data_IF_235391035091
#
_entry.id   IF_235391035091
#
_cell.length_a   1.000
_cell.length_b   1.000
_cell.length_c   1.000
_cell.angle_alpha   90.00
_cell.angle_beta   90.00
_cell.angle_gamma   90.00
#
_symmetry.space_group_name_H-M   'P 1'
#
loop_
_entity.id
_entity.type
_entity.pdbx_description
1 polymer ?
#
# COMPACT_ATOMS: atom_id res chain seq x y z
N UNK A 1 -10.52 -37.50 -10.98
CA UNK A 1 -9.37 -36.57 -11.10
C UNK A 1 -9.64 -35.05 -11.79
N UNK A 2 -11.01 -35.10 -12.80
CA UNK A 2 -11.08 -33.18 -13.25
C UNK A 2 -11.71 -32.57 -11.87
N UNK A 3 -12.09 -32.81 -10.95
CA UNK A 3 -12.72 -32.38 -9.60
C UNK A 3 -11.10 -31.67 -8.81
N UNK A 4 -10.18 -32.47 -8.54
CA UNK A 4 -9.32 -32.64 -8.17
C UNK A 4 -8.49 -30.86 -8.68
N UNK A 5 -8.41 -30.98 -10.30
CA UNK A 5 -7.53 -29.87 -11.23
C UNK A 5 -8.34 -28.64 -10.97
N UNK A 6 -9.94 -28.88 -11.01
CA UNK A 6 -10.64 -27.89 -10.57
C UNK A 6 -10.45 -27.14 -9.47
N UNK A 7 -10.52 -27.59 -8.21
CA UNK A 7 -9.96 -26.81 -7.11
C UNK A 7 -8.39 -26.53 -6.82
N UNK A 8 -7.84 -27.21 -7.33
CA UNK A 8 -6.73 -26.33 -7.81
C UNK A 8 -6.41 -25.22 -8.02
N UNK A 9 -7.18 -25.10 -9.38
CA UNK A 9 -7.38 -23.50 -10.10
C UNK A 9 -7.84 -22.85 -9.15
N UNK A 10 -8.97 -23.21 -8.77
CA UNK A 10 -9.98 -22.12 -7.65
C UNK A 10 -8.75 -21.35 -6.38
N UNK A 11 -8.01 -22.24 -6.08
CA UNK A 11 -7.08 -21.56 -4.85
C UNK A 11 -5.84 -20.80 -5.45
N UNK A 12 -5.72 -20.82 -6.63
CA UNK A 12 -4.94 -19.84 -7.71
C UNK A 12 -5.43 -18.30 -7.19
N UNK A 13 -6.50 -18.05 -7.44
CA UNK A 13 -7.44 -16.77 -7.59
C UNK A 13 -7.40 -15.90 -6.67
N UNK A 14 -7.41 -16.46 -5.21
CA UNK A 14 -7.45 -15.87 -3.94
C UNK A 14 -5.87 -14.90 -3.45
N UNK A 15 -4.88 -14.89 -4.46
CA UNK A 15 -3.47 -14.14 -4.03
C UNK A 15 -3.00 -13.37 -4.20
N UNK A 16 -4.08 -12.42 -4.64
CA UNK A 16 -3.68 -11.00 -5.00
C UNK A 16 -3.59 -10.10 -3.89
N UNK A 17 -4.74 -9.89 -2.96
CA UNK A 17 -4.94 -9.16 -1.85
C UNK A 17 -3.76 -9.63 -0.42
N UNK A 18 -3.22 -10.37 -0.81
CA UNK A 18 -2.53 -11.00 0.54
C UNK A 18 -0.62 -10.42 0.83
N UNK A 19 -0.18 -10.32 -0.65
CA UNK A 19 0.92 -9.44 -0.12
C UNK A 19 1.50 -8.60 0.64
N UNK A 20 0.44 -7.56 0.43
CA UNK A 20 0.64 -6.34 1.50
C UNK A 20 0.37 -6.72 3.19
N UNK A 21 -0.51 -7.53 2.85
CA UNK A 21 -1.08 -7.76 4.51
C UNK A 21 0.18 -8.67 5.24
N UNK A 22 0.56 -9.31 4.58
CA UNK A 22 1.96 -10.24 4.39
C UNK A 22 3.19 -9.69 5.35
N UNK A 23 3.69 -8.73 4.41
CA UNK A 23 4.65 -7.69 5.06
C UNK A 23 4.24 -7.04 6.57
N UNK A 24 2.85 -6.79 6.02
CA UNK A 24 2.23 -5.84 7.72
C UNK A 24 2.19 -6.43 8.62
N UNK A 25 1.79 -7.65 8.88
CA UNK A 25 1.75 -8.77 9.83
C UNK A 25 3.10 -9.42 10.42
N UNK A 26 3.89 -9.58 9.40
CA UNK A 26 5.64 -9.77 9.84
C UNK A 26 6.31 -8.96 10.64
N UNK A 27 5.93 -6.99 10.55
CA UNK A 27 6.76 -6.50 11.32
C UNK A 27 5.89 -5.73 12.50
N UNK A 28 4.30 -6.04 12.39
CA UNK A 28 3.68 -5.24 13.68
C UNK A 28 4.18 -5.25 14.78
N UNK A 29 4.62 -6.34 15.17
CA UNK A 29 5.14 -6.77 16.76
C UNK A 29 6.80 -6.29 16.94
N UNK A 30 7.45 -5.49 15.88
CA UNK A 30 9.03 -5.48 15.76
C UNK A 30 9.51 -4.33 16.41
N UNK A 31 10.00 -3.98 17.27
CA UNK A 31 10.39 -3.09 17.98
C UNK A 31 11.17 -2.27 16.94
N UNK A 32 10.79 -1.06 17.04
CA UNK A 32 11.27 0.09 15.93
C UNK A 32 10.06 0.17 14.50
N UNK A 33 9.32 -0.51 14.83
CA UNK A 33 8.32 -0.55 13.83
C UNK A 33 6.77 -0.13 14.29
N UNK A 34 6.01 1.14 13.63
CA UNK A 34 4.72 1.59 13.83
C UNK A 34 3.87 0.84 12.62
N UNK A 35 2.51 0.44 13.12
CA UNK A 35 1.77 0.25 11.54
C UNK A 35 0.16 0.70 12.44
N UNK A 36 -0.43 1.44 11.10
CA UNK A 36 -1.79 1.78 11.39
C UNK A 36 -2.61 1.29 10.35
N UNK A 37 -3.61 0.89 10.79
CA UNK A 37 -5.18 0.15 9.79
C UNK A 37 -6.20 1.18 9.69
N UNK A 38 -6.28 1.77 8.72
CA UNK A 38 -7.78 2.55 8.62
C UNK A 38 -8.73 2.34 7.77
N UNK A 39 -9.90 1.55 8.62
CA UNK A 39 -10.78 1.29 7.54
C UNK A 39 -12.11 1.99 6.97
N UNK A 40 -12.33 1.23 5.61
CA UNK A 40 -13.52 1.94 4.98
C UNK A 40 -14.51 2.80 6.01
N UNK A 41 -14.86 2.20 7.17
CA UNK A 41 -15.81 2.66 7.97
C UNK A 41 -15.29 3.96 8.66
N UNK A 42 -14.08 3.64 9.28
CA UNK A 42 -13.76 5.01 9.34
C UNK A 42 -13.00 5.96 8.68
N UNK A 43 -13.35 5.77 7.42
CA UNK A 43 -12.56 6.79 6.19
C UNK A 43 -14.37 7.38 6.05
N UNK A 44 -15.19 6.95 5.85
CA UNK A 44 -16.51 7.26 5.72
C UNK A 44 -16.92 8.34 6.72
N UNK A 45 -17.03 7.43 8.09
CA UNK A 45 -17.06 8.76 8.98
C UNK A 45 -15.92 9.65 9.23
N UNK A 46 -14.76 9.74 8.84
CA UNK A 46 -13.85 10.42 8.70
C UNK A 46 -14.03 11.64 7.11
N UNK A 47 -15.38 11.37 6.56
CA UNK A 47 -16.03 12.76 5.91
C UNK A 47 -15.50 14.00 7.16
N UNK A 48 -14.99 13.44 8.42
CA UNK A 48 -14.01 14.34 8.84
C UNK A 48 -12.86 15.21 8.10
N UNK A 49 -12.34 14.42 7.24
CA UNK A 49 -11.48 15.07 6.41
C UNK A 49 -12.07 16.38 5.88
N UNK A 50 -13.25 16.42 5.71
CA UNK A 50 -13.75 17.72 5.16
C UNK A 50 -14.22 18.72 6.07
N UNK A 51 -14.09 18.12 7.33
CA UNK A 51 -14.41 19.11 8.59
C UNK A 51 -13.04 19.51 9.04
N UNK A 52 -11.41 19.26 8.15
CA UNK A 52 -10.55 19.76 8.19
C UNK A 52 -10.00 20.92 7.11
N UNK A 53 -10.94 20.59 6.16
CA UNK A 53 -11.24 21.93 5.53
C UNK A 53 -10.30 21.68 3.76
N UNK A 54 -9.49 20.08 3.85
CA UNK A 54 -9.12 19.60 3.06
C UNK A 54 -10.44 18.49 2.08
N UNK A 55 -10.80 19.62 0.55
CA UNK A 55 -11.48 18.92 -0.13
C UNK A 55 -10.85 17.25 -1.13
N UNK A 56 -10.00 17.67 -1.08
CA UNK A 56 -9.35 16.70 -2.02
C UNK A 56 -9.08 15.62 -1.27
N UNK A 57 -8.25 15.60 0.19
CA UNK A 57 -8.31 14.62 0.91
C UNK A 57 -9.83 13.76 0.99
N UNK A 58 -11.26 14.60 1.25
CA UNK A 58 -12.39 14.01 1.79
C UNK A 58 -13.00 13.31 0.63
N UNK A 59 -12.43 13.55 -0.85
CA UNK A 59 -12.84 13.27 -2.25
C UNK A 59 -12.43 11.69 -2.71
N UNK A 60 -10.96 12.15 -2.07
CA UNK A 60 -9.84 10.65 -2.58
C UNK A 60 -10.28 9.55 -1.41
N UNK A 61 -11.03 10.11 0.27
CA UNK A 61 -11.44 9.47 1.48
C UNK A 61 -12.61 8.14 0.62
N UNK A 62 -13.55 9.36 -0.41
CA UNK A 62 -14.74 8.16 -1.02
C UNK A 62 -14.46 6.74 -1.85
N UNK A 63 -13.35 7.01 -2.67
CA UNK A 63 -12.48 6.29 -3.40
C UNK A 63 -11.93 5.00 -2.70
N UNK A 64 -11.69 5.33 -1.19
CA UNK A 64 -10.47 4.29 -0.78
C UNK A 64 -11.39 3.29 -0.05
N UNK A 65 -10.91 1.97 0.28
CA UNK A 65 -11.97 1.18 1.09
C UNK A 65 -10.92 0.55 2.18
N UNK A 66 -9.53 0.78 2.42
CA UNK A 66 -8.04 1.08 3.75
C UNK A 66 -7.40 1.30 2.92
N UNK A 67 -6.65 2.03 4.25
CA UNK A 67 -5.10 2.71 4.36
C UNK A 67 -4.49 1.56 4.96
N UNK A 68 -3.30 1.02 5.27
CA UNK A 68 -2.25 0.67 5.76
C UNK A 68 -0.84 1.56 5.69
N UNK A 69 -0.58 1.83 6.81
CA UNK A 69 0.51 2.54 7.13
C UNK A 69 1.68 1.90 8.16
N UNK A 70 3.16 1.93 7.40
CA UNK A 70 3.97 0.82 8.31
C UNK A 70 5.11 1.87 8.43
N UNK A 71 5.77 2.31 9.50
CA UNK A 71 6.74 3.32 9.34
C UNK A 71 8.08 2.66 10.04
N UNK A 72 9.04 2.59 10.02
CA UNK A 72 10.13 2.13 10.49
C UNK A 72 11.29 3.59 10.77
N UNK A 73 12.57 2.87 11.80
CA UNK A 73 13.59 3.47 12.11
C UNK A 73 14.96 2.56 11.84
N UNK A 74 16.04 2.70 11.62
CA UNK A 74 17.08 2.31 11.94
C UNK A 74 17.23 1.42 10.47
N UNK A 75 18.65 1.84 10.01
CA UNK A 75 19.13 0.83 8.91
C UNK A 75 19.44 -0.55 8.51
N UNK A 76 19.82 -1.25 9.69
CA UNK A 76 19.23 -2.73 9.50
C UNK A 76 17.64 -3.13 9.02
N UNK A 77 16.82 -2.70 10.01
CA UNK A 77 15.53 -2.66 9.71
C UNK A 77 14.84 -2.11 8.51
N UNK A 78 15.27 -0.89 7.81
CA UNK A 78 15.07 -0.22 6.62
C UNK A 78 15.53 -1.48 5.49
N UNK A 79 16.94 -1.88 5.19
CA UNK A 79 17.04 -2.40 4.54
C UNK A 79 16.56 -3.70 4.63
N UNK A 80 16.11 -4.57 5.56
CA UNK A 80 15.51 -5.82 5.99
C UNK A 80 13.36 -5.92 5.44
N UNK A 81 13.11 -4.69 5.74
CA UNK A 81 11.90 -4.47 5.46
C UNK A 81 11.87 -3.90 3.65
N UNK A 82 12.39 -2.90 3.16
CA UNK A 82 12.51 -2.57 1.81
C UNK A 82 12.68 -3.92 1.00
N UNK A 83 13.51 -4.86 1.02
CA UNK A 83 14.24 -5.93 0.33
C UNK A 83 12.54 -7.12 0.56
N UNK A 84 12.21 -7.27 1.50
CA UNK A 84 10.84 -8.01 1.84
C UNK A 84 9.63 -7.24 1.38
N UNK A 85 9.74 -5.76 0.89
CA UNK A 85 8.42 -5.39 0.57
C UNK A 85 8.57 -5.66 -1.02
N UNK A 86 9.71 -5.48 -1.60
CA UNK A 86 9.74 -5.04 -2.96
C UNK A 86 10.00 -6.76 -3.47
N UNK A 87 10.40 -7.79 -2.67
CA UNK A 87 10.09 -9.44 -3.25
C UNK A 87 9.30 -9.79 -2.89
N UNK A 88 8.01 -9.03 -1.93
CA UNK A 88 6.32 -9.26 -1.89
C UNK A 88 5.57 -8.92 -3.37
N UNK A 89 6.17 -7.39 -3.71
CA UNK A 89 5.67 -7.07 -4.57
C UNK A 89 5.94 -7.53 -6.18
N UNK A 90 6.97 -7.75 -5.98
CA UNK A 90 7.67 -8.39 -7.54
C UNK A 90 6.67 -10.06 -7.40
N UNK A 91 6.77 -10.84 -6.74
CA UNK A 91 6.16 -12.07 -6.22
C UNK A 91 4.56 -12.11 -6.82
N UNK A 92 3.86 -10.80 -6.43
CA UNK A 92 1.99 -10.59 -6.25
C UNK A 92 1.84 -10.05 -7.83
N UNK A 93 3.00 -9.86 -8.18
CA UNK A 93 2.47 -9.55 -9.51
C UNK A 93 2.39 -7.51 -9.75
N UNK A 94 2.61 -7.03 -8.68
CA UNK A 94 2.70 -5.40 -8.81
C UNK A 94 3.45 -4.74 -9.98
N UNK A 95 3.02 -3.41 -10.37
CA UNK A 95 3.84 -2.92 -11.23
C UNK A 95 4.54 -1.80 -10.55
N UNK A 96 5.83 -1.22 -11.11
CA UNK A 96 6.21 -0.08 -10.68
C UNK A 96 5.41 0.85 -11.69
N UNK A 97 5.07 2.01 -10.91
CA UNK A 97 4.33 2.85 -11.98
C UNK A 97 5.07 4.01 -11.92
N UNK A 98 5.87 4.69 -10.68
CA UNK A 98 6.32 6.00 -10.85
C UNK A 98 8.01 6.06 -9.44
N UNK A 99 8.88 6.52 -9.99
CA UNK A 99 9.70 6.51 -9.00
C UNK A 99 10.64 7.52 -8.78
N UNK A 100 10.50 7.85 -7.75
CA UNK A 100 10.83 9.58 -7.75
C UNK A 100 12.59 9.10 -6.66
N UNK A 101 13.96 10.05 -7.21
CA UNK A 101 14.86 9.62 -6.63
C UNK A 101 15.39 11.02 -6.41
N UNK A 102 15.12 12.30 -4.86
CA UNK A 102 15.98 13.33 -4.57
C UNK A 102 16.62 12.94 -3.59
N UNK A 103 17.77 13.68 -3.69
CA UNK A 103 18.35 14.10 -2.28
C UNK A 103 18.55 12.80 -1.47
N UNK A 104 18.75 12.22 -1.78
CA UNK A 104 19.16 10.67 -0.80
C UNK A 104 17.41 10.14 -0.43
N UNK A 105 16.57 10.31 -0.99
CA UNK A 105 15.00 9.84 -0.79
C UNK A 105 15.06 9.30 -1.69
N UNK A 106 14.35 8.12 -1.39
CA UNK A 106 13.76 7.03 -2.87
C UNK A 106 11.95 7.27 -2.00
N UNK A 107 11.41 7.54 -3.11
CA UNK A 107 9.89 7.10 -3.47
C UNK A 107 9.71 6.35 -4.70
N UNK A 108 9.24 5.04 -4.36
CA UNK A 108 8.33 3.86 -5.70
C UNK A 108 6.99 4.09 -5.15
N UNK A 109 6.28 3.93 -6.44
CA UNK A 109 4.83 3.38 -6.20
C UNK A 109 4.39 2.11 -7.12
N UNK A 110 3.89 1.01 -6.85
CA UNK A 110 3.49 -0.39 -6.79
C UNK A 110 2.32 0.37 -7.23
N UNK A 111 1.50 -0.53 -8.17
CA UNK A 111 -0.17 -0.71 -8.41
C UNK A 111 -0.01 -2.38 -8.85
N UNK A 112 -1.36 -3.11 -8.29
CA UNK A 112 -1.76 -4.12 -8.57
C UNK A 112 -3.45 -3.36 -8.77
N UNK A 113 -3.53 -4.45 -10.05
CA UNK A 113 -5.15 -4.08 -10.75
C UNK A 113 -5.92 -5.43 -9.57
N UNK A 114 -7.07 -5.09 -9.69
CA UNK A 114 -7.69 -5.81 -8.49
C UNK A 114 -9.10 -5.98 -9.57
N UNK A 115 -9.66 -6.75 -9.09
CA UNK A 115 -11.57 -7.24 -9.72
C UNK A 115 -12.46 -6.21 -9.56
N UNK A 116 -13.42 -5.35 -10.30
CA UNK A 116 -14.33 -4.70 -10.08
C UNK A 116 -13.77 -2.92 -10.49
N UNK A 117 -12.43 -2.88 -10.96
CA UNK A 117 -12.05 -1.35 -11.52
C UNK A 117 -11.29 -1.14 -9.86
N UNK A 118 -11.32 -1.89 -9.44
CA UNK A 118 -9.86 -1.48 -7.75
C UNK A 118 -8.97 -1.65 -7.92
N UNK A 119 -8.26 -1.23 -7.66
CA UNK A 119 -6.39 -1.24 -7.47
C UNK A 119 -6.30 -1.17 -5.74
N UNK A 120 -4.94 -1.66 -5.60
CA UNK A 120 -4.06 -1.43 -4.59
C UNK A 120 -2.42 -0.52 -5.24
N UNK A 121 -2.42 0.44 -4.31
CA UNK A 121 -0.97 1.35 -4.31
C UNK A 121 -0.48 1.05 -3.52
N UNK A 122 1.13 1.05 -3.39
CA UNK A 122 2.04 0.55 -2.07
C UNK A 122 2.60 1.68 -2.71
N UNK A 123 3.31 3.07 -1.96
CA UNK A 123 3.93 3.98 -1.82
C UNK A 123 5.21 3.46 -0.59
N UNK A 124 6.69 3.31 -1.37
CA UNK A 124 7.77 2.64 -0.41
C UNK A 124 8.60 3.85 -0.83
N UNK A 125 8.56 4.73 0.41
CA UNK A 125 9.67 6.12 0.71
C UNK A 125 10.67 5.40 1.47
N UNK A 126 11.93 5.43 1.19
CA UNK A 126 12.83 5.43 1.77
C UNK A 126 13.34 6.23 1.63
N UNK A 127 14.48 6.52 2.97
CA UNK A 127 15.75 7.18 3.41
C UNK A 127 16.42 6.31 3.84
N UNK A 128 17.92 7.11 4.27
CA UNK A 128 19.14 6.17 4.69
C UNK A 128 18.52 5.51 6.06
N UNK A 129 17.66 5.62 7.18
CA UNK A 129 17.53 5.51 8.08
C UNK A 129 16.25 5.01 8.66
N UNK A 130 14.94 5.44 7.61
CA UNK A 130 14.13 5.67 7.83
C UNK A 130 13.10 5.43 6.70
N UNK A 131 11.95 4.65 6.76
CA UNK A 131 11.12 3.44 5.54
C UNK A 131 9.79 3.91 6.16
N UNK A 132 9.24 4.47 5.23
CA UNK A 132 7.71 4.46 5.23
C UNK A 132 7.14 3.49 3.97
N UNK A 133 6.25 2.52 4.60
CA UNK A 133 4.70 2.11 3.31
C UNK A 133 3.53 2.51 3.38
N UNK A 134 3.16 3.12 2.24
CA UNK A 134 1.41 3.57 2.63
C UNK A 134 0.84 2.80 1.36
N UNK A 135 0.25 1.95 2.08
CA UNK A 135 -0.93 0.98 1.04
C UNK A 135 -1.98 1.34 1.61
N UNK A 136 -3.23 1.44 0.10
CA UNK A 136 -4.20 2.22 -0.48
C UNK A 136 -5.01 1.45 -1.31
N UNK A 137 -5.96 0.49 -0.62
CA UNK A 137 -6.91 0.01 -1.69
C UNK A 137 -8.16 0.66 -1.70
N UNK A 138 -8.95 0.67 -3.05
CA UNK A 138 -10.00 0.93 -3.70
C UNK A 138 -10.39 1.34 -5.39
N UNK A 139 -10.96 2.26 -5.59
CA UNK A 139 -11.09 2.96 -6.75
C UNK A 139 -10.46 3.85 -7.23
N UNK A 140 -9.03 3.40 -6.52
CA UNK A 140 -8.31 4.99 -6.84
C UNK A 140 -7.68 4.77 -7.95
N UNK A 141 -7.34 6.15 -9.25
CA UNK A 141 -6.61 5.58 -9.79
C UNK A 141 -5.11 6.22 -9.57
N UNK A 142 -4.20 5.95 -10.84
CA UNK A 142 -2.93 6.50 -10.48
C UNK A 142 -2.96 8.16 -10.84
N UNK A 143 -3.65 9.07 -11.20
CA UNK A 143 -4.40 10.35 -11.42
C UNK A 143 -4.51 10.66 -10.21
N UNK A 144 -5.44 9.80 -9.36
CA UNK A 144 -6.12 10.48 -7.99
C UNK A 144 -4.44 10.45 -7.42
N UNK A 145 -3.65 9.40 -7.47
CA UNK A 145 -2.06 9.52 -6.50
C UNK A 145 -1.20 10.42 -6.85
N UNK A 146 -0.92 10.85 -8.12
CA UNK A 146 0.00 12.09 -8.23
C UNK A 146 -0.24 13.19 -7.26
N UNK A 147 -1.96 13.19 -7.20
CA UNK A 147 -2.19 14.67 -6.33
C UNK A 147 -1.73 14.45 -5.23
N UNK A 148 -1.20 13.71 -4.21
CA UNK A 148 -0.60 13.39 -3.09
C UNK A 148 1.10 13.61 -2.91
N UNK A 149 1.63 13.47 -4.38
CA UNK A 149 2.83 13.63 -4.43
C UNK A 149 3.62 14.73 -5.13
N UNK A 150 2.75 15.46 -5.58
CA UNK A 150 2.50 16.96 -5.84
C UNK A 150 2.05 17.78 -4.40
N UNK A 151 3.12 18.10 -4.04
CA UNK A 151 3.01 19.21 -3.37
C UNK A 151 3.01 20.50 -3.70
N UNK A 152 1.96 21.28 -3.33
CA UNK A 152 2.21 23.00 -3.97
C UNK A 152 3.30 23.59 -3.39
#
# INVERSE_FOLDING_TARGET
>A
MKQLLTFALMMLLSTGAQAQKEVFEKYEDTKGVSTVFVSKAMLTLAGGFAALGDKKLSRLAGKMDNIRILNCEGKGLVERIKRDAQAAYTTKGYEEVMRVNDDGERVVIYQLALKGGKSEFALLNVEEAELSIINISGTITLEDMKQFTEND
#
